data_IF_499197702287
#
_entry.id   IF_499197702287
#
_cell.length_a   1.000
_cell.length_b   1.000
_cell.length_c   1.000
_cell.angle_alpha   90.00
_cell.angle_beta   90.00
_cell.angle_gamma   90.00
#
_symmetry.space_group_name_H-M   'P 1'
#
loop_
_entity.id
_entity.type
_entity.pdbx_description
1 polymer ?
#
# COMPACT_ATOMS: atom_id res chain seq x y z
N UNK A 1 28.07 27.67 13.88
CA UNK A 1 27.85 26.58 12.85
C UNK A 1 26.85 25.86 13.28
N UNK A 2 25.56 26.06 12.19
CA UNK A 2 24.64 25.03 12.00
C UNK A 2 24.59 23.75 11.64
N UNK A 3 24.72 22.87 12.82
CA UNK A 3 25.36 21.16 12.79
C UNK A 3 23.24 21.01 12.67
N UNK A 4 22.66 21.24 11.50
CA UNK A 4 21.52 20.56 11.70
C UNK A 4 21.74 18.93 11.36
N UNK A 5 22.40 18.46 12.99
CA UNK A 5 22.63 17.24 12.75
C UNK A 5 20.63 16.44 12.70
N UNK A 6 20.48 16.18 11.97
CA UNK A 6 19.15 15.26 11.63
C UNK A 6 19.31 14.44 12.68
N UNK A 7 18.04 14.07 13.86
CA UNK A 7 18.32 13.43 15.04
C UNK A 7 18.22 12.35 13.84
N UNK A 8 19.00 10.88 14.37
CA UNK A 8 18.65 9.69 13.56
C UNK A 8 17.17 9.31 13.84
N UNK A 9 16.46 8.69 12.89
CA UNK A 9 14.66 8.51 12.62
C UNK A 9 14.92 7.56 13.55
N UNK A 10 14.14 6.89 14.49
CA UNK A 10 13.94 5.54 15.21
C UNK A 10 13.63 4.33 14.70
N UNK A 11 14.46 2.96 14.76
CA UNK A 11 13.98 2.36 13.63
C UNK A 11 12.39 1.35 13.73
N UNK A 12 12.46 1.31 12.36
CA UNK A 12 10.73 0.90 12.14
C UNK A 12 10.44 0.46 13.01
N UNK A 13 8.78 0.62 13.61
CA UNK A 13 8.01 -0.30 14.40
C UNK A 13 7.74 -1.86 13.74
N UNK A 14 7.99 -3.08 14.87
CA UNK A 14 7.91 -4.33 14.62
C UNK A 14 6.95 -4.71 13.38
N UNK A 15 5.33 -3.53 13.53
CA UNK A 15 4.75 -4.06 12.30
C UNK A 15 5.00 -3.10 11.22
N UNK A 16 5.65 -1.91 10.77
CA UNK A 16 6.16 -1.65 9.75
C UNK A 16 7.18 -2.68 9.12
N UNK A 17 7.92 -3.17 10.13
CA UNK A 17 9.41 -4.06 9.66
C UNK A 17 8.49 -5.29 8.84
N UNK A 18 6.92 -6.19 9.45
CA UNK A 18 6.33 -6.85 9.32
C UNK A 18 6.11 -7.10 7.94
N UNK A 19 5.44 -5.76 7.61
CA UNK A 19 4.88 -5.63 6.28
C UNK A 19 5.57 -5.18 5.26
N UNK A 20 7.09 -4.75 5.51
CA UNK A 20 8.07 -4.14 4.32
C UNK A 20 8.70 -5.99 4.18
N UNK A 21 8.62 -6.53 5.09
CA UNK A 21 9.17 -8.35 4.49
C UNK A 21 7.72 -9.34 4.10
N UNK A 22 6.68 -8.56 4.19
CA UNK A 22 5.89 -9.18 3.02
C UNK A 22 5.50 -8.61 2.37
N UNK A 23 5.91 -7.44 1.62
CA UNK A 23 6.20 -7.08 0.11
C UNK A 23 7.16 -7.51 -0.39
N UNK A 24 8.35 -7.21 0.38
CA UNK A 24 9.53 -7.81 -0.08
C UNK A 24 9.34 -9.60 -0.61
N UNK A 25 8.63 -10.12 -0.07
CA UNK A 25 8.65 -11.56 -0.51
C UNK A 25 8.09 -11.93 -1.44
N UNK A 26 6.89 -10.67 -1.64
CA UNK A 26 5.89 -10.96 -2.91
C UNK A 26 6.82 -10.56 -4.32
N UNK A 27 7.51 -9.38 -3.78
CA UNK A 27 8.38 -8.86 -4.88
C UNK A 27 9.64 -10.02 -5.16
N UNK A 28 10.17 -11.07 -4.49
CA UNK A 28 11.31 -12.11 -4.82
C UNK A 28 10.46 -12.88 -5.59
N UNK A 29 9.27 -13.57 -6.16
CA UNK A 29 8.65 -14.52 -7.02
C UNK A 29 9.56 -14.54 -8.34
N UNK A 30 9.10 -16.00 -8.83
CA UNK A 30 10.02 -16.29 -10.31
C UNK A 30 9.59 -15.70 -11.14
N UNK A 31 8.40 -14.69 -10.83
CA UNK A 31 8.02 -14.25 -12.02
C UNK A 31 8.82 -13.09 -12.89
N UNK A 32 8.57 -12.81 -14.25
CA UNK A 32 9.15 -11.90 -14.55
C UNK A 32 8.80 -9.94 -14.16
N UNK A 33 9.10 -9.22 -14.24
CA UNK A 33 9.32 -7.86 -13.70
C UNK A 33 7.48 -7.43 -14.08
N UNK A 34 7.32 -7.64 -15.14
CA UNK A 34 5.89 -7.21 -15.79
C UNK A 34 4.74 -7.84 -15.38
N UNK A 35 4.99 -9.26 -14.47
CA UNK A 35 4.05 -10.14 -14.09
C UNK A 35 4.44 -10.06 -11.79
N UNK A 36 5.04 -9.23 -11.74
CA UNK A 36 5.35 -9.06 -10.18
C UNK A 36 4.26 -8.48 -9.40
N UNK A 37 3.34 -9.07 -8.59
CA UNK A 37 1.82 -8.75 -8.18
C UNK A 37 2.30 -7.05 -7.16
N UNK A 38 1.26 -6.48 -7.74
CA UNK A 38 1.27 -5.11 -6.91
C UNK A 38 0.49 -5.44 -5.99
N UNK A 39 1.05 -4.26 -4.62
CA UNK A 39 0.20 -3.97 -3.01
C UNK A 39 0.07 -3.03 -3.17
N UNK A 40 -1.51 -2.90 -2.51
CA UNK A 40 -1.70 -1.31 -1.83
C UNK A 40 -1.36 -1.71 -0.37
N UNK A 41 -1.38 -0.53 0.28
CA UNK A 41 -1.21 -0.79 1.67
C UNK A 41 -2.23 0.79 1.74
N UNK A 42 -3.45 0.27 2.69
CA UNK A 42 -4.21 1.07 3.17
C UNK A 42 -3.93 0.92 5.04
N UNK A 43 -4.24 2.91 5.23
CA UNK A 43 -3.84 3.09 6.57
C UNK A 43 -5.09 4.17 6.73
N UNK A 44 -5.59 4.28 8.17
CA UNK A 44 -6.08 5.36 8.42
C UNK A 44 -5.29 7.07 8.96
N UNK A 45 -3.61 6.64 8.83
CA UNK A 45 -2.77 7.59 9.55
C UNK A 45 -1.35 7.88 8.53
N UNK A 46 -2.41 8.99 8.28
CA UNK A 46 -1.24 9.85 7.37
C UNK A 46 0.27 9.25 7.69
N UNK A 47 0.43 9.56 9.49
CA UNK A 47 1.89 9.68 10.16
C UNK A 47 2.54 8.54 9.97
N UNK A 48 1.53 7.43 9.65
CA UNK A 48 1.68 5.91 9.58
C UNK A 48 2.22 5.49 7.90
N UNK A 49 1.83 5.84 7.34
CA UNK A 49 1.74 6.38 5.48
C UNK A 49 3.65 7.01 5.10
N UNK A 50 3.53 7.99 6.29
CA UNK A 50 5.07 9.02 6.13
C UNK A 50 5.98 7.75 6.45
N UNK A 51 5.62 6.85 8.23
CA UNK A 51 6.83 5.61 8.26
C UNK A 51 6.98 4.81 7.32
N UNK A 52 5.71 4.48 6.73
CA UNK A 52 5.79 3.42 5.94
C UNK A 52 6.98 3.73 4.54
N UNK A 53 6.34 5.20 4.21
CA UNK A 53 7.18 5.60 2.68
C UNK A 53 8.26 5.52 3.14
N UNK A 54 8.96 6.01 4.77
CA UNK A 54 10.19 5.85 4.84
C UNK A 54 11.03 5.08 4.89
N UNK A 55 10.52 4.01 4.75
CA UNK A 55 10.74 2.52 5.28
C UNK A 55 11.46 2.15 3.73
N UNK A 56 10.23 1.74 3.06
CA UNK A 56 10.23 2.07 1.35
C UNK A 56 11.28 2.14 0.71
N UNK A 57 11.70 3.72 1.06
CA UNK A 57 12.61 4.30 0.67
C UNK A 57 14.21 4.00 0.72
N UNK A 58 13.78 3.74 1.83
CA UNK A 58 15.61 2.92 2.30
C UNK A 58 15.75 1.62 2.07
N UNK A 59 14.74 1.18 1.59
CA UNK A 59 14.48 -0.37 0.99
C UNK A 59 14.73 -0.32 -0.25
N UNK A 60 14.73 0.47 -1.03
CA UNK A 60 15.16 0.75 -2.58
C UNK A 60 13.75 0.47 -3.41
N UNK A 61 12.68 0.39 -2.42
CA UNK A 61 11.15 -0.05 -3.42
C UNK A 61 10.80 1.78 -4.02
N UNK A 62 10.07 1.64 -5.00
CA UNK A 62 9.31 2.39 -5.76
C UNK A 62 7.86 2.23 -5.46
N UNK A 63 7.14 3.55 -4.87
CA UNK A 63 6.04 3.44 -4.57
C UNK A 63 5.14 5.13 -4.97
N UNK A 64 3.61 5.13 -5.34
CA UNK A 64 2.76 5.93 -4.94
C UNK A 64 2.09 6.47 -3.43
N UNK A 65 1.33 7.46 -3.31
CA UNK A 65 0.64 7.39 -2.65
C UNK A 65 -0.49 8.58 -2.71
N UNK A 66 -1.35 8.20 -2.08
CA UNK A 66 -2.87 8.81 -2.42
C UNK A 66 -3.21 8.98 -1.13
N UNK A 67 -3.42 10.04 -0.84
CA UNK A 67 -4.44 10.81 0.57
C UNK A 67 -5.44 12.10 0.56
N UNK A 68 -5.80 12.12 1.83
CA UNK A 68 -6.74 13.41 1.60
C UNK A 68 -6.34 14.56 0.80
N UNK A 69 -4.69 14.55 1.44
CA UNK A 69 -4.46 16.07 0.66
C UNK A 69 -3.83 16.09 -0.68
N UNK A 70 -4.28 14.72 -1.54
CA UNK A 70 -4.02 14.74 -2.64
C UNK A 70 -4.41 15.60 -3.77
N UNK A 71 -4.52 16.50 -4.69
CA UNK A 71 -5.15 17.16 -5.57
C UNK A 71 -5.80 15.57 -6.63
N UNK A 72 -6.54 16.20 -7.42
CA UNK A 72 -7.07 15.17 -8.66
C UNK A 72 -6.05 14.95 -9.61
N UNK A 73 -5.12 16.09 -9.84
CA UNK A 73 -4.41 15.60 -11.07
C UNK A 73 -3.31 14.42 -10.31
N UNK A 74 -2.67 15.33 -8.62
CA UNK A 74 -2.14 14.19 -8.01
C UNK A 74 -2.23 12.61 -7.99
N UNK A 75 -3.26 12.47 -7.66
CA UNK A 75 -4.51 11.32 -8.20
C UNK A 75 -4.08 10.67 -8.75
N UNK A 76 -4.26 11.27 -10.50
CA UNK A 76 -4.33 10.80 -11.33
C UNK A 76 -2.84 10.33 -11.60
N UNK A 77 -1.93 10.82 -11.46
CA UNK A 77 -0.57 10.53 -12.13
C UNK A 77 -0.44 10.01 -11.19
N UNK A 78 -0.53 9.85 -9.88
CA UNK A 78 0.07 8.58 -8.85
C UNK A 78 -0.62 7.20 -9.52
N UNK A 79 -1.74 6.92 -10.03
CA UNK A 79 -2.46 5.90 -10.35
C UNK A 79 -2.08 5.34 -11.54
N UNK A 80 -2.01 6.24 -12.42
CA UNK A 80 -1.53 5.79 -14.21
C UNK A 80 0.24 5.88 -13.64
N UNK A 81 1.06 6.01 -12.84
CA UNK A 81 2.20 5.48 -12.50
C UNK A 81 2.39 3.94 -11.64
N UNK A 82 1.31 3.74 -11.06
CA UNK A 82 1.13 2.77 -10.31
C UNK A 82 0.62 2.03 -11.34
N UNK A 83 -0.29 1.69 -12.44
CA UNK A 83 -0.74 0.79 -13.33
C UNK A 83 0.24 0.44 -14.07
N UNK A 84 0.99 1.44 -14.56
CA UNK A 84 2.15 1.20 -15.73
C UNK A 84 3.48 0.87 -15.75
N UNK A 85 3.84 1.50 -14.54
CA UNK A 85 5.21 1.27 -14.47
C UNK A 85 5.49 -0.08 -13.71
N UNK A 86 6.60 -1.02 -13.89
CA UNK A 86 6.16 -2.35 -13.69
C UNK A 86 7.79 -2.28 -12.89
N UNK A 87 8.15 -1.27 -12.28
CA UNK A 87 9.09 -0.75 -11.49
C UNK A 87 8.03 -0.55 -10.07
N UNK A 88 7.14 0.19 -9.96
CA UNK A 88 6.37 0.80 -9.16
C UNK A 88 5.20 0.03 -8.78
N UNK A 89 5.68 -1.21 -7.72
CA UNK A 89 4.86 -2.41 -7.43
C UNK A 89 4.06 -1.64 -5.95
N UNK A 90 4.44 -0.38 -5.37
CA UNK A 90 3.16 -0.34 -4.10
C UNK A 90 2.49 1.04 -4.04
N UNK A 91 1.52 0.58 -3.60
CA UNK A 91 0.67 1.90 -3.81
C UNK A 91 0.23 1.95 -2.33
N UNK A 92 0.83 3.56 -1.75
CA UNK A 92 0.06 3.91 0.38
C UNK A 92 -1.11 4.47 -0.04
N UNK A 93 -1.99 4.42 0.64
CA UNK A 93 -3.38 5.02 0.40
C UNK A 93 -3.99 5.08 1.39
N UNK A 94 -5.27 5.90 2.00
CA UNK A 94 -5.56 6.84 3.11
C UNK A 94 -7.08 5.71 2.98
N UNK A 95 -7.13 5.12 4.07
CA UNK A 95 -8.58 4.82 3.81
C UNK A 95 -9.70 5.54 3.65
N UNK A 96 -9.80 6.98 4.09
CA UNK A 96 -10.45 7.80 3.83
C UNK A 96 -10.42 7.87 1.95
N UNK A 97 -8.89 8.28 1.37
CA UNK A 97 -9.03 8.24 -0.05
C UNK A 97 -9.64 7.04 -0.51
N UNK A 98 -9.73 6.12 -0.21
CA UNK A 98 -10.20 4.84 -1.04
C UNK A 98 -11.66 4.93 -0.93
N UNK A 99 -12.79 6.01 -0.22
CA UNK A 99 -13.78 5.93 -0.34
C UNK A 99 -14.20 6.84 -1.54
N UNK A 100 -13.68 7.69 -1.89
CA UNK A 100 -13.54 8.48 -2.83
C UNK A 100 -14.00 7.51 -4.67
N UNK A 101 -13.62 6.54 -4.37
CA UNK A 101 -13.89 5.70 -5.91
C UNK A 101 -12.88 5.84 -7.11
N UNK A 102 -11.37 5.65 -6.37
CA UNK A 102 -10.22 5.33 -7.23
C UNK A 102 -10.28 3.85 -7.37
N UNK A 103 -9.14 3.58 -8.60
CA UNK A 103 -8.89 2.20 -9.44
C UNK A 103 -7.78 2.12 -8.68
N UNK A 104 -8.00 0.69 -8.32
CA UNK A 104 -6.60 0.27 -7.38
C UNK A 104 -6.54 -1.31 -8.17
N UNK A 105 -7.10 -1.52 -9.22
CA UNK A 105 -7.38 -3.15 -9.94
C UNK A 105 -6.22 -3.68 -10.39
N UNK A 106 -5.05 -2.98 -10.77
CA UNK A 106 -3.71 -3.67 -10.97
C UNK A 106 -2.74 -4.01 -10.19
N UNK A 107 -3.41 -3.43 -8.64
CA UNK A 107 -2.92 -4.55 -7.43
C UNK A 107 -3.40 -5.43 -7.41
N UNK A 108 -2.71 -6.53 -6.35
CA UNK A 108 -3.83 -8.32 -6.18
C UNK A 108 -3.46 -8.12 -4.53
N UNK A 109 -2.40 -7.33 -3.98
CA UNK A 109 -2.35 -7.57 -2.47
C UNK A 109 -2.94 -6.50 -1.65
N UNK A 110 -3.71 -6.82 -0.89
CA UNK A 110 -4.17 -5.68 -0.13
C UNK A 110 -4.03 -5.56 1.59
N UNK A 111 -2.75 -4.85 2.06
CA UNK A 111 -2.37 -4.57 3.09
C UNK A 111 -3.20 -3.47 4.03
N UNK A 112 -3.55 -4.45 4.89
CA UNK A 112 -4.46 -3.12 5.93
C UNK A 112 -3.43 -3.53 7.44
N UNK A 113 -3.78 -2.09 7.75
CA UNK A 113 -2.66 -1.86 9.02
C UNK A 113 -3.10 -1.62 10.15
N UNK A 114 -3.68 -1.07 10.28
CA UNK A 114 -4.79 -1.14 11.36
C UNK A 114 -5.97 -1.36 11.42
N UNK A 115 -6.76 -1.58 12.56
CA UNK A 115 -8.53 -2.13 12.28
C UNK A 115 -8.88 -0.82 12.45
N UNK A 116 -10.34 -1.26 12.11
CA UNK A 116 -11.41 0.13 11.71
C UNK A 116 -12.31 -0.12 12.88
N UNK A 117 -12.67 0.90 13.31
CA UNK A 117 -13.80 0.81 14.21
C UNK A 117 -15.23 0.47 13.32
N UNK A 118 -15.20 0.30 12.39
CA UNK A 118 -16.41 0.76 10.81
C UNK A 118 -15.94 -0.60 9.98
N UNK A 119 -16.35 -1.92 10.04
CA UNK A 119 -16.11 -2.79 9.32
C UNK A 119 -16.36 -2.46 7.76
N UNK A 120 -17.01 -1.65 7.07
CA UNK A 120 -17.65 -0.71 6.01
C UNK A 120 -16.54 -0.38 5.41
N UNK A 121 -15.64 0.49 6.18
CA UNK A 121 -14.32 1.28 5.62
C UNK A 121 -13.39 0.48 5.10
N UNK A 122 -12.78 -0.60 5.67
CA UNK A 122 -11.95 -2.04 5.18
C UNK A 122 -12.86 -2.52 3.62
N UNK A 123 -13.84 -3.15 3.88
CA UNK A 123 -14.96 -3.06 2.77
C UNK A 123 -14.50 -2.29 1.17
N UNK A 124 -15.10 -1.89 1.61
CA UNK A 124 -14.69 -0.44 0.49
C UNK A 124 -12.98 -0.49 0.24
N UNK A 125 -12.37 -0.11 0.93
CA UNK A 125 -10.88 -0.05 0.55
C UNK A 125 -10.37 -1.46 -0.33
N UNK A 126 -10.77 -2.80 0.18
CA UNK A 126 -10.77 -3.71 -0.62
C UNK A 126 -11.40 -3.91 -2.36
N UNK A 127 -12.57 -3.12 -2.11
CA UNK A 127 -13.30 -2.55 -3.23
C UNK A 127 -12.21 -2.18 -4.28
N UNK A 128 -12.12 -1.29 -4.45
CA UNK A 128 -11.24 -0.49 -5.18
C UNK A 128 -10.01 -1.88 -5.89
N UNK A 129 -9.66 -2.70 -4.80
CA UNK A 129 -8.76 -3.13 -5.88
C UNK A 129 -9.51 -4.88 -6.13
N UNK A 130 -10.56 -5.19 -5.33
CA UNK A 130 -11.51 -6.50 -5.86
C UNK A 130 -12.77 -5.84 -6.47
N UNK A 131 -12.80 -5.86 -7.85
CA UNK A 131 -13.96 -5.09 -8.41
C UNK A 131 -13.62 -5.91 -9.91
N UNK A 132 -15.21 -5.20 -10.58
CA UNK A 132 -15.27 -5.61 -12.04
C UNK A 132 -14.24 -5.14 -12.88
N UNK A 133 -13.44 -6.08 -13.61
CA UNK A 133 -12.55 -5.78 -14.24
C UNK A 133 -11.11 -6.86 -13.73
N UNK A 134 -10.91 -6.87 -12.20
CA UNK A 134 -9.73 -7.54 -11.73
C UNK A 134 -9.56 -9.21 -12.42
N UNK A 135 -8.73 -9.26 -12.80
CA UNK A 135 -8.50 -10.32 -13.29
C UNK A 135 -7.67 -11.55 -12.86
N UNK A 136 -7.01 -11.32 -11.76
CA UNK A 136 -6.21 -12.04 -10.82
C UNK A 136 -6.51 -12.02 -9.09
N UNK A 137 -6.45 -13.19 -9.02
CA UNK A 137 -6.99 -13.31 -7.82
C UNK A 137 -6.36 -12.29 -6.47
N UNK A 138 -7.55 -12.04 -5.65
CA UNK A 138 -7.45 -10.61 -4.59
C UNK A 138 -6.42 -11.36 -3.14
N UNK A 139 -5.51 -10.76 -2.80
CA UNK A 139 -4.86 -11.59 -1.35
C UNK A 139 -5.77 -9.92 -0.07
N UNK A 140 -6.10 -10.84 1.04
CA UNK A 140 -5.86 -9.43 1.72
C UNK A 140 -5.15 -10.02 2.99
N UNK A 141 -4.14 -9.14 3.34
CA UNK A 141 -3.28 -9.64 4.25
C UNK A 141 -3.51 -8.04 5.55
N UNK A 142 -4.04 -8.85 6.59
CA UNK A 142 -4.06 -7.86 8.27
C UNK A 142 -2.99 -7.95 9.00
N UNK A 143 -2.15 -6.68 9.04
CA UNK A 143 -1.17 -6.70 9.57
C UNK A 143 -1.42 -6.87 11.04
N UNK A 144 -2.21 -6.53 11.30
CA UNK A 144 -2.29 -6.43 13.05
C UNK A 144 -3.00 -7.16 14.04
N UNK A 145 -3.62 -8.30 13.17
CA UNK A 145 -3.93 -9.76 13.71
C UNK A 145 -3.42 -11.32 13.11
N UNK A 146 -2.09 -10.74 12.41
CA UNK A 146 -1.35 -12.08 11.49
C UNK A 146 -2.53 -12.52 11.12
N UNK A 147 -3.85 -12.30 10.50
CA UNK A 147 -4.74 -13.28 10.07
C UNK A 147 -4.82 -13.03 8.07
N UNK A 148 -4.71 -14.42 7.46
CA UNK A 148 -4.41 -14.45 6.10
C UNK A 148 -6.09 -14.83 5.49
N UNK A 149 -6.37 -14.08 5.22
CA UNK A 149 -8.03 -14.23 4.55
C UNK A 149 -7.80 -14.74 3.01
N UNK A 150 -8.12 -15.28 2.58
CA UNK A 150 -8.29 -15.27 0.71
C UNK A 150 -9.73 -14.66 0.87
N UNK A 151 -10.02 -14.08 0.04
CA UNK A 151 -11.70 -13.67 -0.64
C UNK A 151 -11.68 -14.12 -1.76
N UNK A 152 -12.20 -15.67 -1.75
CA UNK A 152 -12.57 -15.91 -2.86
C UNK A 152 -14.12 -16.05 -2.74
N UNK A 153 -14.30 -14.76 -3.55
CA UNK A 153 -15.65 -14.59 -4.39
C UNK A 153 -15.36 -13.87 -5.57
#
# INVERSE_FOLDING_TARGET
>A
MNGNASKPKPPPSAKVQALIRNISRAERGPESRVDRPKSVVFSYWTKMLDLIGFALNSQGFQFQRIDGQSSMSQRKAALETFGGDPECNVMLASIGAAGEGIDLTSASIVHIVEPHWNPMAEAQAVDRVHRIGQQKDVYVISTYSGYKGTSND
#
